data_IF_222328320244
#
_entry.id   IF_222328320244
#
_cell.length_a   1.000
_cell.length_b   1.000
_cell.length_c   1.000
_cell.angle_alpha   90.00
_cell.angle_beta   90.00
_cell.angle_gamma   90.00
#
_symmetry.space_group_name_H-M   'P 1'
#
loop_
_entity.id
_entity.type
_entity.pdbx_description
1 polymer ?
#
# COMPACT_ATOMS: atom_id res chain seq x y z
N UNK A 1 68.18 -39.49 41.64
CA UNK A 1 68.27 -38.45 40.53
C UNK A 1 67.48 -37.21 40.77
N UNK A 2 67.86 -36.04 41.03
CA UNK A 2 67.27 -35.12 41.55
C UNK A 2 66.67 -34.47 40.25
N UNK A 3 65.32 -33.53 40.49
CA UNK A 3 64.78 -33.45 39.28
C UNK A 3 64.72 -31.71 39.79
N UNK A 4 65.02 -30.89 39.20
CA UNK A 4 65.32 -29.17 39.10
C UNK A 4 64.52 -28.70 38.18
N UNK A 5 63.23 -27.66 38.94
CA UNK A 5 62.75 -26.63 38.32
C UNK A 5 63.37 -25.30 37.43
N UNK A 6 63.13 -25.05 36.40
CA UNK A 6 63.71 -23.69 35.69
C UNK A 6 63.90 -22.89 37.00
N UNK A 7 65.26 -22.05 37.54
CA UNK A 7 65.01 -21.42 38.78
C UNK A 7 65.76 -21.95 40.07
N UNK A 8 65.54 -23.07 39.91
CA UNK A 8 67.05 -24.36 41.22
C UNK A 8 65.96 -24.59 42.02
N UNK A 9 64.73 -24.65 41.97
CA UNK A 9 64.43 -25.42 43.17
C UNK A 9 64.08 -27.02 43.20
N UNK A 10 64.12 -27.82 44.44
CA UNK A 10 64.10 -28.84 44.62
C UNK A 10 62.31 -29.32 44.58
N UNK A 11 61.67 -30.44 44.12
CA UNK A 11 60.45 -30.43 44.09
C UNK A 11 60.49 -32.02 44.95
N UNK A 12 59.74 -32.20 46.01
CA UNK A 12 59.38 -33.14 46.65
C UNK A 12 58.72 -34.58 45.66
N UNK A 13 58.60 -35.38 45.65
CA UNK A 13 57.58 -36.83 45.64
C UNK A 13 58.45 -37.95 45.21
N UNK A 14 57.74 -39.04 45.88
CA UNK A 14 58.22 -40.34 45.90
C UNK A 14 58.54 -41.11 45.08
N UNK A 15 58.84 -40.79 43.86
CA UNK A 15 58.98 -41.05 42.68
C UNK A 15 59.60 -40.08 41.71
N UNK A 16 60.71 -40.71 40.68
CA UNK A 16 61.30 -39.75 39.38
C UNK A 16 60.33 -39.31 39.01
N UNK A 17 59.21 -39.55 38.64
CA UNK A 17 57.46 -39.74 37.87
C UNK A 17 56.94 -38.91 38.28
N UNK A 18 56.32 -38.93 39.52
CA UNK A 18 55.94 -37.55 40.09
C UNK A 18 56.53 -36.82 40.65
N UNK A 19 58.21 -36.20 40.27
CA UNK A 19 58.43 -35.55 40.94
C UNK A 19 58.50 -34.40 39.37
N UNK A 20 58.94 -35.01 38.49
CA UNK A 20 58.93 -34.57 37.02
C UNK A 20 57.60 -33.74 36.79
N UNK A 21 56.55 -34.83 37.04
CA UNK A 21 54.86 -34.38 37.08
C UNK A 21 54.65 -33.31 37.93
N UNK A 22 55.30 -33.10 39.42
CA UNK A 22 55.25 -32.21 40.01
C UNK A 22 55.69 -30.54 40.03
N UNK A 23 56.56 -30.75 39.06
CA UNK A 23 57.43 -29.95 38.28
C UNK A 23 56.58 -29.25 37.32
N UNK A 24 56.25 -30.16 36.61
CA UNK A 24 55.74 -29.55 34.95
C UNK A 24 54.27 -28.48 35.84
N UNK A 25 53.72 -29.73 36.55
CA UNK A 25 52.53 -28.85 37.52
C UNK A 25 52.99 -27.15 37.76
N UNK A 26 53.46 -27.18 38.65
CA UNK A 26 53.88 -26.02 39.33
C UNK A 26 54.84 -24.96 38.15
N UNK A 27 55.27 -25.33 37.04
CA UNK A 27 55.64 -24.76 36.31
C UNK A 27 54.71 -23.96 35.34
N UNK A 28 53.70 -24.91 35.27
CA UNK A 28 52.31 -24.53 34.31
C UNK A 28 51.72 -23.58 35.02
N UNK A 29 51.34 -23.31 36.63
CA UNK A 29 50.94 -22.29 37.35
C UNK A 29 50.76 -21.16 37.40
N UNK A 30 52.83 -21.38 37.45
CA UNK A 30 53.81 -19.93 37.24
C UNK A 30 53.47 -19.44 35.56
N UNK A 31 53.45 -20.17 34.48
CA UNK A 31 53.27 -19.70 33.40
C UNK A 31 52.23 -19.65 32.60
N UNK A 32 50.53 -19.84 33.60
CA UNK A 32 49.76 -19.47 32.71
C UNK A 32 48.79 -19.14 34.58
N UNK A 33 49.45 -17.77 35.23
CA UNK A 33 48.77 -17.40 36.49
C UNK A 33 47.54 -16.82 36.51
N UNK A 34 46.92 -16.26 34.82
CA UNK A 34 45.66 -16.18 34.91
C UNK A 34 44.54 -16.93 34.43
N UNK A 35 44.94 -17.97 34.30
CA UNK A 35 43.64 -19.69 33.92
C UNK A 35 42.59 -19.49 34.44
N UNK A 36 42.87 -19.41 36.05
CA UNK A 36 41.83 -19.65 36.66
C UNK A 36 40.74 -18.75 36.29
N UNK A 37 40.98 -17.60 36.11
CA UNK A 37 39.33 -16.43 35.85
C UNK A 37 38.58 -17.32 34.89
N UNK A 38 39.13 -18.49 33.51
CA UNK A 38 37.97 -18.75 32.58
C UNK A 38 38.07 -19.96 32.61
N UNK A 39 38.52 -20.79 33.76
CA UNK A 39 38.49 -22.18 33.83
C UNK A 39 37.10 -22.90 34.75
N UNK A 40 36.13 -22.34 33.37
CA UNK A 40 34.84 -23.11 33.46
C UNK A 40 34.70 -23.86 32.37
N UNK A 41 33.96 -24.68 32.66
CA UNK A 41 33.66 -25.83 31.18
C UNK A 41 32.21 -25.35 30.57
N UNK A 42 31.40 -24.25 30.94
CA UNK A 42 30.13 -23.92 31.09
C UNK A 42 30.37 -22.85 29.91
N UNK A 43 31.84 -22.18 29.51
CA UNK A 43 31.82 -21.36 28.32
C UNK A 43 31.05 -21.37 27.13
N UNK A 44 30.97 -22.05 26.86
CA UNK A 44 30.30 -23.15 26.06
C UNK A 44 28.71 -22.45 26.32
N UNK A 45 27.97 -22.88 26.71
CA UNK A 45 26.49 -22.22 26.70
C UNK A 45 26.42 -20.78 26.92
N UNK A 46 27.57 -19.83 27.70
CA UNK A 46 27.42 -18.21 27.51
C UNK A 46 27.61 -17.84 26.25
N UNK A 47 28.19 -18.53 25.31
CA UNK A 47 28.55 -18.33 24.39
C UNK A 47 27.19 -18.63 23.24
N UNK A 48 26.26 -19.76 23.12
CA UNK A 48 24.70 -20.04 23.09
C UNK A 48 23.93 -18.67 23.60
N UNK A 49 23.96 -18.92 24.62
CA UNK A 49 22.86 -17.70 25.68
C UNK A 49 23.14 -16.20 24.71
N UNK A 50 24.32 -15.91 24.98
CA UNK A 50 24.70 -14.28 24.26
C UNK A 50 23.91 -14.12 22.95
N UNK A 51 24.26 -15.32 22.45
CA UNK A 51 24.17 -15.40 20.89
C UNK A 51 22.08 -15.67 20.86
N UNK A 52 21.19 -16.29 21.83
CA UNK A 52 19.93 -16.54 21.84
C UNK A 52 19.01 -15.28 22.67
N UNK A 53 19.19 -14.68 23.91
CA UNK A 53 18.70 -14.42 24.79
C UNK A 53 19.22 -13.16 25.11
N UNK A 54 20.64 -12.79 24.28
CA UNK A 54 21.37 -11.48 24.85
C UNK A 54 22.23 -11.62 25.74
N UNK A 55 22.95 -10.85 25.96
CA UNK A 55 23.89 -10.40 27.25
C UNK A 55 24.33 -10.21 28.12
N UNK A 56 22.70 -9.73 28.87
CA UNK A 56 22.79 -9.12 30.66
C UNK A 56 22.68 -10.89 31.23
N UNK A 57 22.25 -11.64 30.93
CA UNK A 57 21.89 -13.01 31.68
C UNK A 57 22.81 -14.31 31.18
N UNK A 58 23.24 -14.27 29.76
CA UNK A 58 24.26 -15.09 29.55
C UNK A 58 25.11 -15.42 30.34
N UNK A 59 26.21 -14.49 31.16
CA UNK A 59 27.48 -15.26 32.20
C UNK A 59 26.25 -15.70 33.45
N UNK A 60 24.68 -16.09 33.66
CA UNK A 60 24.54 -16.59 35.00
C UNK A 60 24.96 -18.31 34.22
N UNK A 61 25.26 -18.62 33.09
CA UNK A 61 25.54 -20.16 33.31
C UNK A 61 26.99 -20.77 33.46
N UNK A 62 28.04 -19.28 34.04
CA UNK A 62 28.71 -19.77 34.89
C UNK A 62 28.78 -19.41 36.29
N UNK A 63 27.79 -18.79 36.40
CA UNK A 63 27.49 -18.40 38.18
C UNK A 63 27.52 -17.15 38.74
N UNK A 64 27.45 -15.84 38.00
CA UNK A 64 27.51 -14.75 37.23
C UNK A 64 26.73 -13.79 37.79
N UNK A 65 26.52 -13.43 38.49
CA UNK A 65 25.26 -12.16 38.47
C UNK A 65 25.48 -11.13 38.79
N UNK A 66 25.98 -10.28 37.84
CA UNK A 66 26.49 -8.58 37.51
C UNK A 66 26.01 -7.96 36.63
N UNK A 67 26.75 -6.98 36.26
CA UNK A 67 27.35 -6.57 34.85
C UNK A 67 28.00 -7.27 34.42
N UNK A 68 28.10 -7.50 33.27
CA UNK A 68 29.05 -8.21 32.00
C UNK A 68 30.68 -7.24 32.19
N UNK A 69 30.72 -6.13 32.08
CA UNK A 69 31.75 -5.53 31.91
C UNK A 69 32.58 -5.48 33.09
N UNK A 70 32.10 -5.79 34.31
CA UNK A 70 32.82 -6.28 35.55
C UNK A 70 33.51 -7.72 35.86
N UNK A 71 32.52 -8.63 34.82
CA UNK A 71 33.39 -9.87 34.88
C UNK A 71 35.12 -9.76 34.92
N UNK A 72 35.59 -10.87 34.98
CA UNK A 72 36.89 -10.51 35.21
C UNK A 72 37.43 -11.29 33.72
N UNK A 73 37.49 -11.67 33.27
CA UNK A 73 37.31 -12.28 31.95
C UNK A 73 36.56 -11.27 30.99
N UNK A 74 35.76 -10.84 30.94
CA UNK A 74 34.78 -9.49 29.97
C UNK A 74 35.73 -8.74 30.08
N UNK A 75 35.74 -8.03 31.40
CA UNK A 75 36.71 -6.75 31.77
C UNK A 75 38.18 -6.71 31.34
N UNK A 76 39.18 -7.87 31.42
CA UNK A 76 40.19 -7.71 30.97
C UNK A 76 40.48 -7.98 29.45
N UNK A 77 39.27 -8.61 28.68
CA UNK A 77 39.26 -8.55 26.92
C UNK A 77 38.48 -7.06 26.53
N UNK A 78 37.49 -6.55 27.32
CA UNK A 78 37.76 -5.11 27.04
C UNK A 78 38.88 -4.18 26.89
N UNK A 79 39.16 -4.07 28.06
CA UNK A 79 40.91 -3.39 28.28
C UNK A 79 41.65 -3.79 27.03
N UNK A 80 41.82 -4.84 27.06
CA UNK A 80 42.51 -5.48 25.73
C UNK A 80 42.56 -4.74 24.50
N UNK A 81 40.94 -4.49 24.00
CA UNK A 81 40.61 -4.32 22.91
C UNK A 81 41.22 -2.46 22.68
N UNK A 82 41.06 -1.91 23.71
CA UNK A 82 40.84 -0.86 23.59
C UNK A 82 40.45 0.57 22.65
N UNK A 83 40.65 0.71 21.54
CA UNK A 83 40.29 1.35 20.22
C UNK A 83 39.11 0.48 19.47
N UNK A 84 40.33 -0.35 19.31
CA UNK A 84 39.50 -1.48 18.06
C UNK A 84 40.80 -2.63 18.05
N UNK A 85 40.00 -3.67 18.34
CA UNK A 85 41.23 -5.09 17.56
C UNK A 85 40.33 -6.13 17.06
N UNK A 86 41.15 -6.69 16.22
CA UNK A 86 40.71 -8.07 15.37
C UNK A 86 40.43 -8.92 16.21
N UNK A 87 39.69 -10.13 15.93
CA UNK A 87 38.98 -11.33 17.22
C UNK A 87 40.18 -12.02 16.69
N UNK A 88 40.80 -12.62 15.88
CA UNK A 88 42.29 -13.64 15.92
C UNK A 88 43.17 -12.38 16.97
N UNK A 89 43.51 -11.43 16.98
CA UNK A 89 44.42 -10.77 18.12
C UNK A 89 44.35 -10.58 19.25
N UNK A 90 42.58 -10.70 19.70
CA UNK A 90 41.80 -11.35 21.05
C UNK A 90 42.14 -12.46 21.31
N UNK A 91 41.97 -13.71 20.24
CA UNK A 91 42.30 -14.84 20.53
C UNK A 91 43.58 -14.75 20.93
N UNK A 92 44.74 -14.66 19.97
CA UNK A 92 46.29 -15.24 20.09
C UNK A 92 46.85 -14.61 21.44
N UNK A 93 45.92 -13.16 22.00
CA UNK A 93 46.68 -12.98 22.59
C UNK A 93 46.07 -13.65 24.38
N UNK A 94 44.80 -13.65 24.54
CA UNK A 94 44.56 -14.46 25.40
C UNK A 94 44.31 -16.56 25.60
N UNK A 95 44.84 -16.45 24.67
CA UNK A 95 45.44 -18.04 24.71
C UNK A 95 46.87 -18.42 24.83
N UNK A 96 47.51 -17.03 24.64
CA UNK A 96 49.14 -17.14 25.17
C UNK A 96 49.03 -17.31 26.61
N UNK A 97 50.49 -17.23 27.34
CA UNK A 97 50.53 -16.66 28.87
C UNK A 97 50.53 -15.10 28.87
N UNK A 98 50.05 -14.81 29.98
CA UNK A 98 49.71 -15.69 31.11
C UNK A 98 48.72 -15.78 31.72
N UNK A 99 47.81 -16.19 30.73
CA UNK A 99 46.44 -16.89 30.44
C UNK A 99 46.07 -18.35 30.10
N UNK A 100 46.28 -18.35 29.33
CA UNK A 100 46.08 -19.71 28.06
C UNK A 100 44.68 -20.11 28.32
N UNK A 101 43.84 -19.27 28.17
CA UNK A 101 42.49 -19.11 28.65
C UNK A 101 41.69 -19.96 26.90
N UNK A 102 40.68 -20.69 27.35
CA UNK A 102 40.02 -21.91 26.40
C UNK A 102 39.31 -20.75 25.55
N UNK A 103 39.52 -21.07 24.03
CA UNK A 103 38.61 -20.43 23.41
C UNK A 103 37.19 -20.21 23.59
N UNK A 104 36.34 -20.87 23.86
CA UNK A 104 34.63 -21.42 24.33
C UNK A 104 35.03 -19.53 25.52
N UNK A 105 35.54 -19.61 26.72
CA UNK A 105 36.02 -18.50 27.19
C UNK A 105 35.70 -16.61 26.54
N UNK A 106 36.96 -17.35 25.75
CA UNK A 106 37.33 -15.62 24.71
C UNK A 106 36.15 -15.31 23.97
N UNK A 107 35.10 -16.43 22.97
CA UNK A 107 34.10 -16.01 22.36
C UNK A 107 32.88 -15.66 23.03
N UNK A 108 33.19 -16.82 23.78
CA UNK A 108 31.72 -16.35 24.95
C UNK A 108 31.28 -14.91 25.68
N UNK A 109 32.69 -14.44 25.82
CA UNK A 109 32.85 -13.24 26.77
C UNK A 109 33.14 -12.28 25.38
N UNK A 110 33.35 -12.02 23.82
CA UNK A 110 33.59 -11.66 23.11
C UNK A 110 32.04 -11.09 22.70
N UNK A 111 31.01 -12.22 22.66
CA UNK A 111 29.18 -12.17 22.23
C UNK A 111 28.52 -11.50 23.84
N UNK A 112 29.09 -11.73 24.73
CA UNK A 112 28.84 -11.29 25.69
C UNK A 112 28.80 -9.71 25.60
N UNK A 113 30.05 -9.36 25.53
CA UNK A 113 29.82 -7.88 25.56
C UNK A 113 29.18 -7.30 24.11
N UNK A 114 29.03 -7.64 23.03
CA UNK A 114 28.42 -7.39 22.35
C UNK A 114 27.10 -7.28 22.19
N UNK A 115 26.34 -8.83 22.80
CA UNK A 115 24.90 -8.64 23.31
C UNK A 115 24.59 -7.71 23.94
N UNK A 116 25.33 -7.63 25.32
CA UNK A 116 25.38 -6.27 25.94
C UNK A 116 25.56 -5.02 25.34
N UNK A 117 25.89 -4.60 24.46
CA UNK A 117 26.26 -3.35 24.01
C UNK A 117 26.90 -3.15 24.44
N UNK A 118 27.94 -3.17 25.02
CA UNK A 118 29.08 -2.73 25.39
C UNK A 118 30.32 -2.76 24.42
N UNK A 119 30.42 -3.80 23.63
CA UNK A 119 31.58 -3.79 22.35
C UNK A 119 30.16 -3.87 20.95
N UNK A 120 30.82 -3.17 19.86
CA UNK A 120 30.66 -3.22 18.39
C UNK A 120 31.62 -4.07 17.98
N UNK A 121 30.65 -4.98 16.94
CA UNK A 121 31.36 -5.41 15.69
C UNK A 121 31.16 -5.26 14.86
N UNK A 122 32.30 -5.08 13.78
CA UNK A 122 32.50 -5.23 12.03
C UNK A 122 33.02 -6.00 11.52
N UNK A 123 32.42 -6.75 10.79
CA UNK A 123 33.04 -7.79 9.69
C UNK A 123 34.00 -7.25 8.87
N UNK A 124 34.79 -8.09 7.91
CA UNK A 124 35.72 -8.17 7.15
C UNK A 124 35.70 -7.30 6.17
N UNK A 125 33.87 -6.57 5.60
CA UNK A 125 33.46 -5.65 5.24
C UNK A 125 33.52 -4.79 5.71
N UNK A 126 33.67 -4.39 6.51
CA UNK A 126 33.16 -3.44 7.54
C UNK A 126 31.42 -3.14 7.70
N UNK A 127 30.92 -3.82 7.50
CA UNK A 127 29.63 -3.80 8.18
C UNK A 127 29.01 -4.17 9.50
N UNK A 128 28.52 -3.45 10.45
CA UNK A 128 27.89 -3.80 11.41
C UNK A 128 27.10 -5.66 11.53
N UNK A 129 27.90 -5.89 12.67
CA UNK A 129 27.59 -6.91 13.63
C UNK A 129 26.87 -7.33 14.26
N UNK A 130 25.50 -7.96 14.81
CA UNK A 130 25.09 -8.45 16.04
C UNK A 130 25.72 -9.67 16.93
N UNK A 131 25.28 -9.72 18.00
CA UNK A 131 25.54 -11.13 18.46
C UNK A 131 25.05 -12.71 17.76
N UNK A 132 23.88 -11.85 17.60
CA UNK A 132 22.77 -13.24 16.70
C UNK A 132 23.39 -13.52 15.37
N UNK A 133 23.45 -12.38 14.79
CA UNK A 133 24.19 -12.65 13.62
C UNK A 133 25.61 -13.19 13.00
N UNK A 134 26.70 -12.68 13.70
CA UNK A 134 28.29 -13.46 13.79
C UNK A 134 27.72 -14.51 14.20
N UNK A 135 29.08 -15.39 13.32
CA UNK A 135 29.28 -16.74 13.41
C UNK A 135 30.33 -16.93 14.25
N UNK A 136 30.63 -17.82 14.64
CA UNK A 136 31.75 -18.43 15.89
C UNK A 136 32.82 -18.54 14.91
N UNK A 137 33.11 -18.97 13.80
CA UNK A 137 33.74 -18.88 12.58
C UNK A 137 34.31 -17.81 12.08
N UNK A 138 33.58 -16.67 12.24
CA UNK A 138 34.42 -15.54 11.43
C UNK A 138 34.60 -14.58 12.88
N UNK A 139 34.37 -14.74 13.76
CA UNK A 139 34.95 -13.88 14.96
C UNK A 139 36.35 -13.03 14.64
N UNK A 140 37.32 -14.55 14.11
CA UNK A 140 38.75 -14.14 13.95
C UNK A 140 39.05 -12.23 12.92
N UNK A 141 38.09 -12.88 12.11
CA UNK A 141 38.03 -11.63 11.29
C UNK A 141 37.25 -10.36 11.04
N UNK A 142 36.74 -10.93 12.96
CA UNK A 142 35.65 -9.25 13.00
C UNK A 142 36.47 -8.75 13.96
N UNK A 143 36.34 -6.96 13.83
CA UNK A 143 36.61 -6.02 14.59
C UNK A 143 36.05 -5.84 15.91
N UNK A 144 36.66 -5.82 16.69
CA UNK A 144 35.78 -5.12 17.89
C UNK A 144 36.44 -3.77 18.13
N UNK A 145 35.22 -2.92 18.68
CA UNK A 145 35.61 -1.91 19.71
C UNK A 145 34.59 -1.40 20.40
N UNK A 146 35.12 -0.61 21.68
CA UNK A 146 34.17 -0.19 22.65
C UNK A 146 32.86 0.68 22.46
N UNK A 147 31.93 0.14 22.60
CA UNK A 147 30.72 1.15 22.18
C UNK A 147 30.64 2.31 23.36
N UNK A 148 31.50 3.75 22.55
CA UNK A 148 31.32 4.39 23.17
C UNK A 148 29.89 5.29 23.84
N UNK A 149 29.09 5.09 23.49
CA UNK A 149 27.63 5.84 23.74
C UNK A 149 26.99 4.98 24.89
N UNK A 150 26.33 5.23 25.81
CA UNK A 150 25.97 4.37 27.02
C UNK A 150 24.62 4.89 26.91
N UNK A 151 23.95 4.18 27.17
CA UNK A 151 22.53 4.08 27.10
C UNK A 151 21.72 3.65 28.23
N UNK A 152 20.96 4.57 29.64
CA UNK A 152 20.66 3.84 30.94
C UNK A 152 19.66 3.39 30.59
N UNK A 153 19.25 2.62 31.85
CA UNK A 153 18.06 1.85 32.03
C UNK A 153 16.65 2.55 31.52
N UNK A 154 16.62 3.88 32.24
CA UNK A 154 15.57 4.73 32.21
C UNK A 154 15.00 5.09 30.51
N UNK A 155 16.17 5.54 29.87
CA UNK A 155 16.57 5.63 28.66
C UNK A 155 15.98 4.63 27.73
N UNK A 156 16.11 3.50 27.75
CA UNK A 156 15.41 2.18 27.23
C UNK A 156 13.93 2.14 27.59
N UNK A 157 13.53 3.19 28.46
CA UNK A 157 12.11 2.49 28.86
C UNK A 157 11.40 3.69 28.09
N UNK A 158 11.97 4.89 27.71
CA UNK A 158 11.23 6.05 26.48
C UNK A 158 11.29 5.43 25.52
N UNK A 159 12.65 4.40 24.68
CA UNK A 159 12.56 4.23 23.67
C UNK A 159 11.39 3.32 23.29
N UNK A 160 10.92 2.29 24.51
CA UNK A 160 9.81 1.53 24.55
C UNK A 160 8.84 2.42 24.54
N UNK A 161 8.27 2.71 25.07
CA UNK A 161 7.79 3.69 25.19
C UNK A 161 6.77 4.57 23.85
N UNK A 162 8.07 5.05 23.20
CA UNK A 162 8.24 5.63 21.97
C UNK A 162 7.88 4.74 21.20
N UNK A 163 8.65 3.64 20.93
CA UNK A 163 7.83 2.51 19.72
C UNK A 163 6.24 1.91 20.14
N UNK A 164 6.16 2.21 20.91
CA UNK A 164 4.53 1.39 21.27
C UNK A 164 3.45 3.10 20.76
N UNK A 165 4.10 3.82 21.45
CA UNK A 165 3.33 5.71 20.69
C UNK A 165 3.00 5.81 19.36
N UNK A 166 3.83 4.94 18.37
CA UNK A 166 4.24 4.84 17.40
C UNK A 166 3.62 3.74 16.95
N UNK A 167 3.06 2.80 17.40
CA UNK A 167 2.13 1.62 17.01
C UNK A 167 3.01 0.68 16.86
N UNK A 168 4.14 0.51 17.75
CA UNK A 168 5.42 -0.86 17.39
C UNK A 168 5.39 -1.45 18.76
N UNK A 169 4.10 -2.37 19.32
CA UNK A 169 4.35 -3.60 20.53
C UNK A 169 5.48 -3.62 20.82
N UNK A 170 6.04 -2.89 21.92
CA UNK A 170 8.00 -3.45 22.52
C UNK A 170 7.55 -3.66 24.23
N UNK A 171 8.01 -4.84 24.45
CA UNK A 171 8.08 -5.53 25.62
C UNK A 171 9.37 -5.26 25.86
N UNK A 172 9.61 -5.91 27.57
CA UNK A 172 11.16 -5.84 28.05
C UNK A 172 12.39 -6.40 27.51
N UNK A 173 11.61 -7.12 27.14
CA UNK A 173 12.79 -8.37 27.09
C UNK A 173 12.73 -8.62 25.06
N UNK A 174 12.36 -7.48 24.66
CA UNK A 174 12.05 -7.88 22.81
C UNK A 174 13.33 -7.11 22.76
N UNK A 175 14.00 -7.83 21.52
CA UNK A 175 15.07 -7.44 20.45
C UNK A 175 14.50 -5.84 20.23
N UNK A 176 15.33 -4.83 20.66
CA UNK A 176 15.24 -3.18 20.22
C UNK A 176 15.04 -2.97 19.07
N UNK A 177 16.85 -3.86 18.34
CA UNK A 177 17.25 -3.74 16.91
C UNK A 177 15.78 -3.69 16.08
N UNK A 178 15.59 -5.15 16.39
CA UNK A 178 14.13 -5.61 15.65
C UNK A 178 12.69 -4.45 15.59
N UNK A 179 13.23 -3.92 16.84
CA UNK A 179 11.68 -3.18 16.78
C UNK A 179 11.48 -1.85 16.51
N UNK A 180 12.87 -1.32 16.49
CA UNK A 180 13.11 -0.25 15.33
C UNK A 180 13.04 -0.60 13.99
N UNK A 181 13.48 -1.64 13.69
CA UNK A 181 13.09 -2.30 12.29
C UNK A 181 11.68 -2.13 11.83
N UNK A 182 10.94 -2.59 12.90
CA UNK A 182 9.91 -2.67 12.46
C UNK A 182 8.70 -1.06 12.40
N UNK A 183 9.32 -0.59 13.48
CA UNK A 183 9.33 1.45 13.39
C UNK A 183 9.53 1.66 11.76
N UNK A 184 10.53 1.78 11.41
CA UNK A 184 11.21 2.12 10.30
C UNK A 184 10.10 1.50 8.98
N UNK A 185 10.18 0.47 8.91
CA UNK A 185 8.95 -0.31 7.98
C UNK A 185 7.35 0.61 8.00
N UNK A 186 6.75 0.64 9.27
CA UNK A 186 6.01 1.20 9.60
C UNK A 186 5.56 2.33 9.04
N UNK A 187 6.76 3.43 9.46
CA UNK A 187 7.02 4.77 9.12
C UNK A 187 6.91 5.18 7.25
N UNK A 188 7.74 3.89 6.67
CA UNK A 188 7.47 4.07 5.57
C UNK A 188 5.87 3.58 4.40
N UNK A 189 6.21 2.58 5.30
CA UNK A 189 4.41 2.67 4.36
C UNK A 189 3.57 3.79 5.21
N UNK A 190 3.63 4.09 5.98
CA UNK A 190 2.46 5.15 6.08
C UNK A 190 2.93 7.03 5.94
N UNK A 191 4.37 6.69 5.28
CA UNK A 191 4.96 7.84 4.55
C UNK A 191 4.42 7.62 2.85
N UNK A 192 4.01 6.51 2.67
CA UNK A 192 3.30 6.10 1.43
C UNK A 192 2.17 6.40 1.12
N UNK A 193 1.51 5.93 2.45
CA UNK A 193 -0.30 6.42 2.15
C UNK A 193 -0.73 8.12 2.67
N UNK A 194 0.60 8.71 3.34
CA UNK A 194 0.14 9.82 3.48
C UNK A 194 0.67 10.99 2.41
N UNK A 195 0.66 10.27 1.02
CA UNK A 195 0.97 11.34 -0.15
C UNK A 195 1.02 10.68 -1.45
N UNK A 196 0.82 11.29 -2.50
CA UNK A 196 1.08 10.42 -4.04
C UNK A 196 1.63 11.41 -4.73
N UNK A 197 0.95 10.89 -6.21
CA UNK A 197 0.56 11.83 -7.20
C UNK A 197 -0.66 13.19 -7.10
N UNK A 198 -0.99 13.96 -7.80
CA UNK A 198 -1.95 14.69 -7.52
C UNK A 198 -3.10 13.96 -7.92
N UNK A 199 -3.82 14.34 -7.42
CA UNK A 199 -4.38 15.33 -6.61
C UNK A 199 -3.83 15.68 -4.61
N UNK A 200 -3.35 13.94 -4.36
CA UNK A 200 -2.47 13.87 -3.26
C UNK A 200 -1.69 15.45 -2.55
N UNK A 201 -1.48 15.11 -1.76
CA UNK A 201 -0.12 16.16 -1.31
C UNK A 201 0.90 15.41 -1.80
N UNK A 202 2.36 15.75 -1.66
CA UNK A 202 3.26 14.82 -1.77
C UNK A 202 3.56 14.15 -0.79
N UNK A 203 4.43 12.80 -1.01
CA UNK A 203 4.75 12.02 -0.15
C UNK A 203 5.72 12.78 0.96
N UNK A 204 5.36 12.72 2.28
CA UNK A 204 6.52 13.19 3.70
C UNK A 204 8.03 12.56 3.47
N UNK A 205 8.88 13.97 3.70
CA UNK A 205 10.05 13.22 3.85
C UNK A 205 10.39 12.10 4.86
N UNK A 206 10.96 10.89 4.31
CA UNK A 206 11.51 9.84 5.54
C UNK A 206 13.07 9.84 6.08
N UNK A 207 13.65 10.99 5.36
CA UNK A 207 15.48 10.75 5.13
C UNK A 207 15.57 10.61 7.17
N UNK A 208 14.59 10.75 8.17
CA UNK A 208 15.09 10.58 9.49
C UNK A 208 14.77 8.50 9.71
N UNK A 209 14.37 8.17 8.87
CA UNK A 209 13.49 7.25 9.22
C UNK A 209 14.83 6.16 8.88
N UNK A 210 15.20 6.78 7.15
CA UNK A 210 16.27 5.78 6.32
C UNK A 210 17.70 6.38 6.87
N UNK A 211 18.01 7.43 7.83
CA UNK A 211 18.63 7.47 8.86
C UNK A 211 18.90 6.53 10.13
N UNK A 212 17.50 6.34 10.46
CA UNK A 212 17.63 5.09 11.73
C UNK A 212 17.66 3.46 11.26
N UNK A 213 17.52 3.49 10.25
CA UNK A 213 17.51 2.36 9.57
C UNK A 213 18.92 1.84 9.27
N UNK A 214 19.96 3.32 8.79
CA UNK A 214 21.27 3.06 8.77
C UNK A 214 22.33 3.06 10.11
N UNK A 215 21.92 3.57 10.73
CA UNK A 215 22.85 3.16 12.10
C UNK A 215 22.60 1.85 12.94
N UNK A 216 23.69 1.17 14.02
CA UNK A 216 23.32 0.35 14.44
C UNK A 216 24.09 0.54 15.82
N UNK A 217 23.77 -0.22 16.94
CA UNK A 217 23.90 -0.22 18.12
C UNK A 217 23.53 0.86 19.11
N UNK A 218 24.52 1.72 20.11
CA UNK A 218 23.82 2.72 21.10
C UNK A 218 23.45 3.86 20.11
N UNK A 219 24.80 4.27 19.23
CA UNK A 219 24.10 5.22 18.03
C UNK A 219 22.82 5.45 17.51
N UNK A 220 22.02 4.26 17.17
CA UNK A 220 20.85 4.26 17.02
C UNK A 220 19.78 4.75 18.05
N UNK A 221 20.01 3.90 19.18
CA UNK A 221 19.48 3.94 19.95
C UNK A 221 19.45 5.76 20.72
N UNK A 222 20.46 6.35 20.60
CA UNK A 222 20.58 7.60 20.81
C UNK A 222 19.54 8.68 20.15
N UNK A 223 19.95 8.17 18.60
CA UNK A 223 18.97 8.88 17.59
C UNK A 223 17.50 9.15 18.05
N UNK A 224 17.16 7.74 18.48
CA UNK A 224 15.67 7.67 18.72
C UNK A 224 15.70 8.82 19.62
N UNK A 225 16.76 8.37 21.20
CA UNK A 225 16.21 9.77 21.91
C UNK A 225 16.06 11.14 21.69
N UNK A 226 17.02 11.29 21.20
CA UNK A 226 17.50 12.87 20.63
C UNK A 226 15.99 13.14 19.53
N UNK A 227 15.79 12.37 18.71
CA UNK A 227 14.82 13.08 17.66
C UNK A 227 13.25 12.08 18.57
N UNK A 228 12.96 12.25 19.71
CA UNK A 228 11.58 11.11 20.16
C UNK A 228 10.48 12.05 19.07
N UNK A 229 10.50 13.40 19.79
CA UNK A 229 9.34 14.62 19.15
C UNK A 229 9.09 14.17 17.47
N UNK A 230 10.20 14.52 16.54
CA UNK A 230 10.21 14.63 15.53
C UNK A 230 9.86 13.23 14.84
N UNK A 231 10.02 12.18 15.57
CA UNK A 231 9.65 10.71 14.97
C UNK A 231 8.14 10.45 15.48
N UNK A 232 7.55 10.75 17.01
CA UNK A 232 6.23 10.80 17.51
C UNK A 232 5.44 11.88 16.07
N UNK A 233 5.86 12.95 16.20
CA UNK A 233 4.96 14.06 15.61
C UNK A 233 4.61 13.64 13.94
N UNK A 234 5.80 13.39 13.25
CA UNK A 234 5.53 12.38 11.78
C UNK A 234 4.60 11.57 11.86
N UNK A 235 5.08 10.08 12.62
CA UNK A 235 4.02 9.32 12.65
C UNK A 235 2.39 9.53 12.89
N UNK A 236 2.48 10.80 13.66
CA UNK A 236 0.94 11.09 14.11
C UNK A 236 0.29 12.00 13.08
N UNK A 237 1.31 12.60 12.35
CA UNK A 237 0.83 13.68 10.86
C UNK A 237 0.57 12.62 9.73
N UNK A 238 1.42 11.69 9.71
CA UNK A 238 1.27 11.19 8.44
C UNK A 238 0.08 10.16 8.87
N UNK A 239 -0.45 9.45 9.88
CA UNK A 239 -1.76 9.00 10.22
C UNK A 239 -2.84 9.44 9.69
N UNK A 240 -2.88 10.64 10.68
CA UNK A 240 -4.13 11.62 10.15
C UNK A 240 -4.35 11.84 8.44
N UNK A 241 -3.17 12.29 8.11
CA UNK A 241 -3.04 12.92 6.48
C UNK A 241 -3.53 11.63 5.74
N UNK A 242 -2.99 10.26 5.67
CA UNK A 242 -3.73 8.81 4.72
C UNK A 242 -5.07 8.64 5.44
N UNK A 243 -5.41 8.88 6.88
CA UNK A 243 -6.71 8.79 6.96
C UNK A 243 -7.52 10.01 6.05
N UNK A 244 -7.33 11.00 6.22
CA UNK A 244 -7.87 12.08 5.77
C UNK A 244 -7.68 11.58 4.15
N UNK A 245 -6.67 11.18 3.32
CA UNK A 245 -6.80 10.88 2.22
C UNK A 245 -7.60 9.68 2.29
N UNK A 246 -8.20 8.94 2.96
CA UNK A 246 -9.08 7.57 2.49
C UNK A 246 -10.13 7.78 2.53
N UNK A 247 -10.24 8.71 3.43
CA UNK A 247 -12.12 9.15 3.24
C UNK A 247 -12.44 9.68 1.94
N UNK A 248 -11.57 11.23 1.18
CA UNK A 248 -11.67 11.94 0.50
C UNK A 248 -11.68 11.42 -1.25
N UNK A 249 -10.71 10.01 -0.42
CA UNK A 249 -10.11 9.37 -2.26
C UNK A 249 -11.57 9.13 -3.06
N UNK A 250 -12.31 8.84 -2.64
CA UNK A 250 -13.88 8.11 -3.11
C UNK A 250 -14.86 9.19 -4.04
N UNK A 251 -14.62 10.63 -3.09
CA UNK A 251 -15.20 11.49 -3.63
C UNK A 251 -14.60 11.85 -4.62
N UNK A 252 -13.00 12.24 -4.70
CA UNK A 252 -12.56 12.85 -5.84
C UNK A 252 -12.64 11.23 -7.12
N UNK A 253 -12.78 10.01 -7.32
CA UNK A 253 -13.08 9.39 -8.03
C UNK A 253 -14.74 9.24 -8.98
N UNK A 254 -15.16 9.45 -7.91
CA UNK A 254 -16.71 10.20 -8.13
C UNK A 254 -16.95 11.23 -9.17
N UNK A 255 -15.92 12.10 -8.28
CA UNK A 255 -15.73 13.18 -9.14
C UNK A 255 -14.98 13.33 -10.88
N UNK A 256 -14.13 12.33 -10.79
CA UNK A 256 -13.84 12.29 -12.13
C UNK A 256 -14.89 11.39 -13.45
N UNK A 257 -15.73 10.63 -12.57
CA UNK A 257 -16.51 9.74 -13.48
C UNK A 257 -17.90 10.45 -13.87
N UNK A 258 -18.41 11.37 -12.94
CA UNK A 258 -18.57 12.38 -13.49
C UNK A 258 -18.10 13.55 -14.31
N UNK A 259 -17.32 13.80 -14.15
CA UNK A 259 -16.67 14.51 -15.83
C UNK A 259 -16.39 14.24 -17.28
N UNK A 260 -16.01 12.71 -16.69
CA UNK A 260 -15.78 12.10 -17.99
C UNK A 260 -17.46 12.07 -18.77
N UNK A 261 -18.33 11.75 -17.78
CA UNK A 261 -19.77 11.72 -18.64
C UNK A 261 -20.34 13.25 -18.97
N UNK A 262 -19.19 14.19 -18.85
CA UNK A 262 -19.87 15.31 -19.11
C UNK A 262 -18.80 16.06 -19.67
N UNK A 263 -18.02 15.50 -20.62
CA UNK A 263 -17.12 16.37 -21.53
C UNK A 263 -17.26 17.27 -22.74
N UNK A 264 -18.65 16.95 -23.26
CA UNK A 264 -19.36 17.55 -24.31
C UNK A 264 -20.91 18.59 -24.22
N UNK A 265 -21.22 18.50 -22.51
CA UNK A 265 -22.13 19.35 -21.87
C UNK A 265 -21.24 20.52 -21.24
N UNK A 266 -22.51 21.67 -22.06
CA UNK A 266 -22.10 23.03 -21.35
C UNK A 266 -21.44 23.29 -19.79
N UNK A 267 -21.72 22.69 -19.50
CA UNK A 267 -21.18 22.76 -17.49
C UNK A 267 -20.01 22.29 -17.15
N UNK A 268 -19.23 21.27 -18.53
CA UNK A 268 -18.15 20.81 -18.08
C UNK A 268 -16.79 21.59 -17.67
N UNK A 269 -16.60 22.67 -18.61
CA UNK A 269 -15.51 23.49 -18.63
C UNK A 269 -15.09 24.23 -17.25
N UNK A 270 -16.64 24.01 -16.73
CA UNK A 270 -15.99 25.58 -15.42
C UNK A 270 -15.79 24.31 -14.26
N UNK A 271 -16.48 23.13 -14.00
CA UNK A 271 -16.17 22.28 -13.03
C UNK A 271 -15.17 21.32 -13.40
N UNK A 272 -14.05 21.34 -14.63
CA UNK A 272 -13.05 20.41 -14.87
C UNK A 272 -12.01 21.59 -14.58
N UNK A 273 -12.24 23.19 -14.58
CA UNK A 273 -11.62 24.02 -14.30
C UNK A 273 -11.13 24.23 -12.61
N UNK A 274 -12.09 23.88 -11.97
CA UNK A 274 -12.08 23.85 -10.43
C UNK A 274 -11.48 22.20 -9.82
N UNK A 275 -11.46 21.40 -10.98
CA UNK A 275 -10.87 20.22 -10.31
C UNK A 275 -9.45 20.04 -10.19
N UNK A 276 -8.96 20.68 -11.91
CA UNK A 276 -7.63 21.07 -11.90
C UNK A 276 -6.91 21.96 -11.46
N UNK A 277 -7.43 22.70 -10.14
CA UNK A 277 -6.83 23.91 -9.81
C UNK A 277 -6.98 22.70 -8.34
N UNK A 278 -8.00 21.90 -7.46
CA UNK A 278 -7.69 21.13 -6.99
C UNK A 278 -6.42 20.28 -7.27
N UNK A 279 -6.01 19.10 -8.30
CA UNK A 279 -5.37 18.41 -8.72
C UNK A 279 -3.77 19.65 -8.25
N UNK A 280 -3.45 20.31 -8.95
CA UNK A 280 -2.46 21.30 -9.36
C UNK A 280 -1.99 21.48 -8.15
N UNK A 281 -2.54 22.38 -7.15
CA UNK A 281 -2.64 22.88 -5.82
C UNK A 281 -2.53 21.69 -4.55
N UNK A 282 -2.82 20.42 -5.22
CA UNK A 282 -2.75 19.05 -4.26
C UNK A 282 -3.61 19.44 -3.14
N UNK A 283 -5.11 20.16 -3.52
CA UNK A 283 -5.40 20.29 -1.85
C UNK A 283 -7.19 20.11 -1.58
N UNK A 284 -6.71 18.62 -2.37
CA UNK A 284 -7.71 17.44 -2.08
C UNK A 284 -7.97 17.35 -0.27
N UNK A 285 -7.01 17.47 -0.03
CA UNK A 285 -7.28 18.13 2.04
C UNK A 285 -7.81 18.73 2.66
N UNK A 286 -7.88 19.98 1.96
CA UNK A 286 -8.73 21.37 2.29
C UNK A 286 -9.59 21.25 3.40
N UNK A 287 -9.99 22.24 4.04
CA UNK A 287 -11.27 22.20 4.78
C UNK A 287 -11.93 23.54 4.59
N UNK A 288 -12.98 23.79 4.17
CA UNK A 288 -14.34 22.60 4.06
C UNK A 288 -13.89 21.75 2.54
N UNK A 289 -14.01 20.49 2.38
CA UNK A 289 -13.82 19.38 1.54
C UNK A 289 -14.30 20.11 0.40
N UNK A 290 -12.86 20.35 -1.01
CA UNK A 290 -13.37 21.11 -1.93
C UNK A 290 -14.13 20.15 -3.18
N UNK A 291 -13.91 18.94 -3.03
CA UNK A 291 -14.93 18.19 -4.04
C UNK A 291 -16.06 17.93 -4.11
N UNK A 292 -16.52 18.00 -2.51
CA UNK A 292 -18.26 17.66 -2.19
C UNK A 292 -19.25 18.73 -3.11
N UNK A 293 -18.74 20.01 -3.58
CA UNK A 293 -19.59 20.38 -3.77
C UNK A 293 -19.72 20.70 -5.72
N UNK A 294 -18.50 20.24 -5.91
CA UNK A 294 -18.12 19.97 -7.78
C UNK A 294 -19.14 18.43 -7.84
N UNK A 295 -19.09 17.03 -7.35
CA UNK A 295 -19.62 16.35 -7.34
C UNK A 295 -20.98 16.53 -7.25
N UNK A 296 -21.40 17.09 -6.20
CA UNK A 296 -23.29 17.52 -6.17
C UNK A 296 -23.49 18.35 -7.34
N UNK A 297 -22.90 19.50 -7.73
CA UNK A 297 -22.84 20.29 -8.83
C UNK A 297 -23.58 19.51 -10.36
N UNK A 298 -22.28 18.74 -10.17
CA UNK A 298 -22.92 17.64 -11.42
C UNK A 298 -23.56 16.59 -11.49
N UNK A 299 -23.48 15.78 -10.26
CA UNK A 299 -24.55 14.92 -10.23
C UNK A 299 -26.18 16.02 -9.99
N UNK A 300 -26.03 17.23 -10.02
CA UNK A 300 -27.64 17.82 -9.91
C UNK A 300 -27.91 18.35 -12.02
N UNK A 301 -26.76 18.51 -12.50
CA UNK A 301 -26.62 19.08 -13.88
C UNK A 301 -26.84 17.23 -14.82
N UNK A 302 -26.26 16.39 -14.62
CA UNK A 302 -26.21 15.00 -14.96
C UNK A 302 -27.76 14.79 -14.99
N UNK A 303 -28.29 14.72 -13.78
CA UNK A 303 -29.51 13.85 -13.71
C UNK A 303 -30.74 14.99 -14.35
N UNK A 304 -30.14 16.21 -13.98
CA UNK A 304 -31.53 17.17 -15.36
C UNK A 304 -31.32 16.71 -16.47
N UNK A 305 -30.22 16.65 -16.87
CA UNK A 305 -29.90 16.45 -18.67
C UNK A 305 -30.60 15.13 -18.67
N UNK A 306 -30.35 14.14 -18.11
CA UNK A 306 -30.71 12.65 -18.03
C UNK A 306 -32.57 13.07 -18.05
N UNK A 307 -32.89 13.50 -17.03
CA UNK A 307 -34.39 13.62 -16.52
C UNK A 307 -34.90 14.32 -18.20
N UNK A 308 -34.55 15.31 -18.68
CA UNK A 308 -34.87 16.35 -19.87
C UNK A 308 -34.94 14.85 -20.94
N UNK A 309 -33.80 14.22 -21.06
CA UNK A 309 -34.09 13.38 -22.27
C UNK A 309 -34.62 12.28 -22.22
N UNK A 310 -34.99 12.00 -21.32
CA UNK A 310 -36.31 10.62 -20.85
C UNK A 310 -37.11 11.21 -21.29
N UNK A 311 -37.52 12.62 -20.23
CA UNK A 311 -38.82 13.13 -20.69
C UNK A 311 -39.53 13.58 -22.30
N UNK A 312 -38.76 13.98 -22.99
CA UNK A 312 -38.96 13.71 -24.43
C UNK A 312 -38.57 13.14 -25.06
N UNK A 313 -38.49 11.88 -24.50
CA UNK A 313 -38.80 10.28 -25.20
C UNK A 313 -39.98 9.88 -24.95
N UNK A 314 -40.67 10.03 -23.02
CA UNK A 314 -41.84 9.56 -22.80
C UNK A 314 -42.98 10.36 -23.98
N UNK A 315 -42.78 11.98 -23.85
CA UNK A 315 -43.47 12.66 -24.16
C UNK A 315 -43.98 11.90 -25.81
N UNK A 316 -42.59 12.18 -26.91
CA UNK A 316 -43.28 11.85 -28.39
C UNK A 316 -43.57 10.12 -28.19
N UNK A 317 -43.28 9.41 -27.28
CA UNK A 317 -43.76 8.04 -27.17
C UNK A 317 -45.54 8.22 -27.10
N UNK A 318 -45.82 9.26 -25.96
CA UNK A 318 -47.12 9.38 -25.94
C UNK A 318 -47.81 9.56 -26.88
N UNK A 319 -47.48 10.36 -27.47
CA UNK A 319 -47.57 11.40 -28.82
C UNK A 319 -48.09 10.40 -30.03
N UNK A 320 -47.17 9.65 -30.32
CA UNK A 320 -47.09 8.25 -31.36
C UNK A 320 -48.18 7.37 -31.11
N UNK A 321 -48.19 7.18 -30.25
CA UNK A 321 -49.56 6.35 -28.92
C UNK A 321 -50.59 6.37 -29.19
N UNK A 322 -50.91 8.23 -28.63
CA UNK A 322 -51.92 8.43 -29.36
C UNK A 322 -52.43 8.65 -30.92
N UNK A 323 -51.73 8.94 -31.44
CA UNK A 323 -52.23 9.22 -32.87
C UNK A 323 -52.60 7.55 -33.54
N UNK A 324 -51.62 6.83 -32.93
CA UNK A 324 -51.55 4.92 -33.46
C UNK A 324 -53.08 4.88 -32.78
N UNK A 325 -53.27 5.02 -31.31
CA UNK A 325 -54.80 4.36 -30.87
C UNK A 325 -56.19 5.42 -31.61
N UNK A 326 -55.75 6.56 -32.69
CA UNK A 326 -56.64 6.90 -33.54
C UNK A 326 -57.05 6.85 -34.69
N UNK A 327 -55.71 5.78 -34.95
CA UNK A 327 -56.01 5.15 -36.65
C UNK A 327 -56.79 3.60 -36.35
N UNK A 328 -57.67 4.47 -37.96
CA UNK A 328 -58.37 2.90 -37.96
C UNK A 328 -58.07 1.57 -38.26
N UNK A 329 -57.17 1.21 -38.53
CA UNK A 329 -56.88 -0.40 -38.41
C UNK A 329 -56.10 -0.96 -37.24
N UNK A 330 -55.44 0.30 -36.67
CA UNK A 330 -55.12 -0.26 -35.56
C UNK A 330 -56.08 -0.56 -34.18
N UNK A 331 -57.60 0.20 -34.31
CA UNK A 331 -58.45 0.20 -33.87
C UNK A 331 -59.24 -1.43 -33.54
N UNK A 332 -58.96 -1.76 -35.16
CA UNK A 332 -59.85 -3.02 -34.92
C UNK A 332 -59.00 -4.21 -34.97
N UNK A 333 -57.53 -3.88 -34.15
CA UNK A 333 -56.76 -5.09 -33.64
C UNK A 333 -57.58 -5.49 -32.86
N UNK A 334 -56.85 -6.74 -32.42
CA UNK A 334 -56.98 -7.22 -30.86
C UNK A 334 -55.61 -7.13 -30.05
N UNK A 335 -55.86 -7.10 -28.62
CA UNK A 335 -54.90 -6.38 -27.62
C UNK A 335 -53.43 -7.41 -27.68
N UNK A 336 -53.57 -8.39 -28.05
CA UNK A 336 -52.60 -9.49 -28.39
C UNK A 336 -51.74 -8.99 -29.93
N UNK A 337 -52.10 -8.71 -30.85
CA UNK A 337 -51.79 -8.25 -31.67
C UNK A 337 -51.64 -7.29 -31.98
N UNK A 338 -52.34 -5.91 -31.54
CA UNK A 338 -51.46 -4.97 -30.75
C UNK A 338 -50.71 -4.82 -30.19
N UNK A 339 -49.79 -5.60 -28.81
CA UNK A 339 -48.59 -5.76 -28.36
C UNK A 339 -47.74 -6.36 -28.90
N UNK A 340 -47.96 -7.54 -29.74
CA UNK A 340 -47.02 -7.89 -30.82
C UNK A 340 -46.24 -7.22 -31.56
N UNK A 341 -47.23 -6.17 -32.43
CA UNK A 341 -47.07 -4.74 -33.20
C UNK A 341 -45.69 -4.12 -32.47
N UNK A 342 -46.15 -3.65 -31.21
CA UNK A 342 -45.59 -2.83 -30.25
C UNK A 342 -44.08 -3.57 -29.65
N UNK A 343 -44.13 -4.81 -29.50
CA UNK A 343 -43.03 -5.33 -29.20
C UNK A 343 -42.16 -5.90 -30.50
N UNK A 344 -42.45 -5.83 -31.44
CA UNK A 344 -41.87 -6.12 -32.94
C UNK A 344 -40.63 -4.44 -32.91
N UNK A 345 -41.50 -3.60 -32.57
CA UNK A 345 -41.25 -2.06 -33.06
C UNK A 345 -40.56 -1.65 -31.83
N UNK A 346 -40.27 -2.34 -30.84
CA UNK A 346 -39.58 -1.75 -29.67
C UNK A 346 -39.90 -0.25 -29.11
N UNK A 347 -41.62 -0.52 -29.25
CA UNK A 347 -42.50 0.73 -28.60
C UNK A 347 -43.52 0.34 -27.47
N UNK A 348 -43.00 -0.93 -26.50
CA UNK A 348 -43.69 -1.08 -25.38
C UNK A 348 -43.07 -0.09 -24.37
N UNK A 349 -43.82 0.22 -22.63
CA UNK A 349 -43.48 1.24 -22.39
C UNK A 349 -42.11 1.07 -21.46
N UNK A 350 -41.34 2.20 -21.59
CA UNK A 350 -40.09 2.19 -20.83
C UNK A 350 -40.13 2.00 -19.64
N UNK A 351 -39.08 1.28 -18.95
CA UNK A 351 -38.39 1.16 -17.47
C UNK A 351 -37.90 2.79 -17.54
N UNK A 352 -38.29 3.73 -16.53
CA UNK A 352 -36.97 4.96 -16.37
C UNK A 352 -35.84 4.60 -15.80
N UNK A 353 -34.84 5.19 -15.89
CA UNK A 353 -33.65 5.04 -15.61
C UNK A 353 -33.51 5.23 -13.87
N UNK A 354 -32.80 4.98 -12.92
CA UNK A 354 -32.99 5.17 -11.69
C UNK A 354 -31.67 6.87 -11.56
N UNK A 355 -32.08 7.98 -10.97
CA UNK A 355 -31.33 9.05 -11.10
C UNK A 355 -31.22 9.30 -9.77
N UNK A 356 -31.54 8.37 -8.82
CA UNK A 356 -31.96 8.63 -7.11
C UNK A 356 -30.18 9.30 -6.73
N UNK A 357 -29.05 9.16 -6.83
CA UNK A 357 -27.77 9.45 -6.15
C UNK A 357 -26.89 9.36 -7.59
N UNK A 358 -25.79 9.87 -7.59
CA UNK A 358 -24.74 9.82 -8.24
C UNK A 358 -24.20 8.40 -9.54
N UNK A 359 -24.06 7.40 -8.05
CA UNK A 359 -23.62 6.06 -8.90
C UNK A 359 -24.66 5.97 -9.43
N UNK A 360 -26.05 5.56 -9.11
CA UNK A 360 -27.29 5.44 -10.19
C UNK A 360 -26.78 6.58 -11.67
N UNK A 361 -26.86 7.71 -11.33
CA UNK A 361 -26.75 8.27 -13.28
C UNK A 361 -25.69 7.65 -13.74
N UNK A 362 -24.48 7.49 -12.99
CA UNK A 362 -23.58 7.26 -13.74
C UNK A 362 -23.62 5.78 -14.27
N UNK A 363 -24.54 4.53 -13.82
CA UNK A 363 -24.89 3.70 -14.01
C UNK A 363 -26.20 3.52 -15.40
N UNK A 364 -26.68 4.28 -14.88
CA UNK A 364 -27.68 5.01 -16.13
C UNK A 364 -27.15 5.27 -17.17
N UNK A 365 -26.36 6.06 -17.25
CA UNK A 365 -25.84 7.19 -18.33
C UNK A 365 -24.84 5.95 -19.14
N UNK A 366 -24.18 4.86 -18.40
CA UNK A 366 -23.54 3.95 -19.06
C UNK A 366 -23.97 2.92 -19.50
N UNK A 367 -25.56 2.61 -19.04
CA UNK A 367 -26.91 1.75 -20.17
C UNK A 367 -26.89 2.38 -20.89
N UNK A 368 -27.64 3.73 -21.19
CA UNK A 368 -27.79 4.78 -22.26
C UNK A 368 -27.31 5.87 -22.19
N UNK A 369 -26.65 6.30 -22.93
CA UNK A 369 -25.95 7.67 -22.77
C UNK A 369 -27.12 8.95 -23.60
N UNK A 370 -26.58 10.21 -22.94
CA UNK A 370 -27.40 11.52 -23.41
C UNK A 370 -27.41 11.45 -25.19
N UNK A 371 -26.46 10.86 -25.82
CA UNK A 371 -26.78 10.91 -27.22
C UNK A 371 -27.52 9.95 -27.56
N UNK A 372 -27.49 8.56 -27.54
CA UNK A 372 -28.48 7.21 -27.64
C UNK A 372 -29.74 7.70 -27.23
N UNK A 373 -30.36 8.34 -25.91
CA UNK A 373 -31.07 9.05 -25.55
C UNK A 373 -31.84 9.67 -26.80
N UNK A 374 -31.29 11.07 -27.51
CA UNK A 374 -31.76 11.22 -28.81
C UNK A 374 -32.12 10.90 -29.96
N UNK A 375 -31.04 9.59 -29.90
CA UNK A 375 -31.41 9.06 -30.95
C UNK A 375 -32.56 7.68 -30.91
N UNK A 376 -33.11 7.21 -30.01
CA UNK A 376 -34.23 6.62 -29.52
C UNK A 376 -35.24 7.94 -29.77
N UNK A 377 -35.35 8.69 -29.34
CA UNK A 377 -36.45 9.75 -29.50
C UNK A 377 -36.22 10.31 -30.72
N UNK A 378 -35.59 10.44 -31.82
CA UNK A 378 -36.01 10.80 -32.99
C UNK A 378 -36.24 9.46 -34.04
N UNK A 379 -35.95 8.65 -33.28
CA UNK A 379 -36.16 7.23 -34.16
C UNK A 379 -37.85 6.46 -33.71
N UNK A 380 -38.41 7.40 -32.54
CA UNK A 380 -39.59 7.11 -32.41
C UNK A 380 -40.81 7.49 -33.18
N UNK A 381 -40.86 8.43 -34.64
CA UNK A 381 -41.73 8.66 -35.46
C UNK A 381 -41.88 7.60 -37.00
N UNK A 382 -40.38 6.82 -37.08
CA UNK A 382 -40.51 6.32 -38.06
C UNK A 382 -41.20 4.82 -37.21
N UNK A 383 -40.65 4.58 -36.14
CA UNK A 383 -40.94 3.26 -35.59
C UNK A 383 -42.51 3.25 -35.32
N UNK A 384 -43.40 4.21 -35.06
CA UNK A 384 -44.77 4.63 -34.59
C UNK A 384 -45.26 4.23 -36.49
N UNK A 385 -45.00 5.08 -37.29
CA UNK A 385 -45.09 4.57 -38.60
C UNK A 385 -45.37 3.26 -39.25
N UNK A 386 -44.14 2.81 -38.83
CA UNK A 386 -44.11 1.54 -39.59
C UNK A 386 -45.05 0.44 -38.57
N UNK A 387 -45.34 0.73 -37.28
CA UNK A 387 -46.77 0.16 -36.37
C UNK A 387 -48.15 -0.18 -37.28
N UNK A 388 -47.87 1.46 -37.40
CA UNK A 388 -49.11 1.63 -38.21
C UNK A 388 -49.73 1.17 -39.69
N UNK A 389 -48.18 1.27 -40.21
CA UNK A 389 -48.39 0.39 -41.54
C UNK A 389 -48.43 -1.19 -41.10
N UNK A 390 -47.72 -1.78 -40.25
CA UNK A 390 -48.23 -3.09 -40.33
C UNK A 390 -49.51 -3.64 -39.62
N UNK A 391 -50.07 -2.46 -39.08
CA UNK A 391 -51.62 -2.71 -38.64
C UNK A 391 -52.62 -3.08 -39.77
N UNK A 392 -52.25 -2.13 -40.64
CA UNK A 392 -52.79 -1.67 -41.82
C UNK A 392 -52.76 -3.05 -43.20
N UNK A 393 -51.40 -3.56 -42.92
CA UNK A 393 -50.69 -4.93 -43.33
C UNK A 393 -51.50 -6.41 -42.89
N UNK A 394 -51.58 -6.33 -41.89
CA UNK A 394 -52.47 -7.05 -41.28
C UNK A 394 -53.72 -7.46 -41.46
N UNK A 395 -54.46 -6.37 -41.64
CA UNK A 395 -55.87 -6.03 -41.97
C UNK A 395 -56.40 -6.48 -43.44
N UNK A 396 -55.27 -5.83 -44.09
CA UNK A 396 -55.49 -5.60 -45.58
C UNK A 396 -54.35 -6.52 -46.52
N UNK A 397 -53.86 -7.95 -46.83
CA UNK A 397 -53.04 -9.09 -47.05
C UNK A 397 -52.84 -7.82 -48.72
N UNK A 398 -53.54 -7.56 -49.24
CA UNK A 398 -53.45 -6.64 -50.35
C UNK A 398 -52.91 -5.20 -50.49
N UNK A 399 -52.31 -4.74 -49.39
CA UNK A 399 -51.86 -3.11 -49.04
C UNK A 399 -50.80 -2.68 -49.52
N UNK A 400 -50.75 -2.20 -51.05
CA UNK A 400 -49.68 -1.43 -51.75
C UNK A 400 -49.16 -0.22 -51.02
N UNK A 401 -47.94 -0.03 -50.94
CA UNK A 401 -47.08 0.96 -50.18
C UNK A 401 -46.64 1.52 -52.01
N UNK A 402 -46.89 3.14 -51.33
CA UNK A 402 -46.47 3.70 -52.60
C UNK A 402 -45.50 5.02 -51.96
N UNK A 403 -44.10 4.85 -52.61
CA UNK A 403 -43.27 5.69 -52.59
C UNK A 403 -43.32 7.15 -53.16
N UNK A 404 -43.30 8.80 -52.63
CA UNK A 404 -44.12 9.33 -53.13
C UNK A 404 -42.50 9.98 -53.54
N UNK A 405 -42.34 10.90 -54.76
CA UNK A 405 -41.02 11.20 -55.87
C UNK A 405 -40.33 12.36 -55.02
N UNK A 406 -39.40 12.77 -54.15
CA UNK A 406 -39.32 13.50 -53.57
C UNK A 406 -38.18 14.44 -54.02
N UNK A 407 -38.54 15.58 -54.34
CA UNK A 407 -38.37 16.94 -55.21
C UNK A 407 -37.93 17.87 -54.50
N UNK A 408 -37.08 19.11 -54.50
CA UNK A 408 -37.35 20.39 -54.20
C UNK A 408 -38.06 21.02 -55.45
N UNK A 409 -38.74 21.90 -54.86
CA UNK A 409 -39.80 23.00 -55.68
C UNK A 409 -39.21 24.31 -55.77
N UNK A 410 -39.18 25.01 -56.70
CA UNK A 410 -38.43 26.45 -56.78
C UNK A 410 -39.97 27.41 -57.64
N UNK A 411 -40.98 26.52 -57.90
CA UNK A 411 -42.22 27.49 -58.31
C UNK A 411 -43.56 26.46 -58.38
N UNK A 412 -44.60 27.42 -58.29
CA UNK A 412 -45.78 26.61 -58.50
C UNK A 412 -46.07 25.68 -59.22
N UNK A 413 -45.82 25.82 -60.76
CA UNK A 413 -45.73 24.81 -62.02
C UNK A 413 -45.15 23.54 -61.79
N UNK A 414 -44.07 23.61 -60.77
CA UNK A 414 -43.10 22.44 -60.47
C UNK A 414 -43.46 21.43 -59.37
N UNK A 415 -45.28 22.73 -58.90
CA UNK A 415 -46.10 21.66 -57.79
C UNK A 415 -46.93 21.03 -57.92
N UNK A 416 -47.98 21.72 -59.04
CA UNK A 416 -48.93 21.32 -59.91
C UNK A 416 -48.43 19.81 -60.59
N UNK A 417 -47.14 19.96 -61.67
CA UNK A 417 -47.04 18.70 -62.19
C UNK A 417 -46.40 17.79 -61.09
N UNK A 418 -45.84 17.85 -59.95
CA UNK A 418 -46.12 16.94 -59.10
C UNK A 418 -47.36 16.20 -58.61
N UNK A 419 -48.33 16.85 -57.97
CA UNK A 419 -49.47 16.54 -58.00
C UNK A 419 -50.18 15.53 -58.75
N UNK A 420 -50.28 16.23 -60.26
CA UNK A 420 -50.42 15.41 -61.09
C UNK A 420 -49.71 13.95 -61.29
N UNK A 421 -48.79 13.85 -61.55
CA UNK A 421 -47.53 13.03 -61.35
C UNK A 421 -47.80 11.51 -60.28
N UNK A 422 -48.16 12.43 -59.30
CA UNK A 422 -48.78 11.65 -57.68
C UNK A 422 -50.23 10.91 -57.72
N UNK A 423 -50.85 11.75 -58.22
CA UNK A 423 -51.96 10.92 -58.81
C UNK A 423 -52.32 10.04 -59.27
N UNK A 424 -51.41 10.33 -60.57
CA UNK A 424 -51.45 8.88 -61.53
C UNK A 424 -51.13 7.52 -61.07
N UNK A 425 -49.67 8.13 -60.35
CA UNK A 425 -49.34 6.78 -59.53
C UNK A 425 -50.15 6.26 -58.75
N UNK A 426 -50.85 6.87 -57.67
CA UNK A 426 -51.95 6.81 -56.67
C UNK A 426 -52.90 5.83 -57.53
N UNK A 427 -53.92 6.17 -58.54
CA UNK A 427 -54.93 5.54 -59.25
C UNK A 427 -54.41 4.28 -60.09
N UNK A 428 -53.48 4.30 -60.24
CA UNK A 428 -52.74 2.93 -61.04
C UNK A 428 -53.00 2.03 -59.97
N UNK A 429 -51.66 2.47 -58.52
CA UNK A 429 -51.77 0.97 -57.64
C UNK A 429 -53.05 0.84 -56.99
N UNK A 430 -54.07 1.81 -56.79
CA UNK A 430 -55.60 1.24 -56.54
C UNK A 430 -56.16 0.69 -57.09
N UNK A 431 -56.01 0.41 -57.97
CA UNK A 431 -56.66 -0.86 -58.76
C UNK A 431 -56.39 -2.19 -58.88
N UNK A 432 -54.85 -2.39 -58.15
CA UNK A 432 -54.66 -3.65 -57.93
C UNK A 432 -54.62 -3.92 -56.00
N UNK A 433 -55.28 -2.70 -55.16
CA UNK A 433 -55.32 -2.82 -54.21
C UNK A 433 -55.14 -1.82 -53.24
N UNK A 434 -55.54 -1.90 -51.83
CA UNK A 434 -55.48 -0.75 -51.25
C UNK A 434 -54.05 0.61 -51.38
N UNK A 435 -54.06 1.38 -50.77
CA UNK A 435 -52.62 2.09 -51.45
C UNK A 435 -52.73 2.87 -50.00
N UNK A 436 -51.56 3.13 -49.39
CA UNK A 436 -50.87 3.45 -48.50
C UNK A 436 -49.44 4.22 -48.71
N UNK A 437 -49.41 5.49 -47.94
CA UNK A 437 -47.92 6.08 -48.33
C UNK A 437 -47.10 5.69 -47.42
N UNK A 438 -45.43 5.57 -47.53
CA UNK A 438 -44.27 4.95 -47.39
C UNK A 438 -43.77 5.99 -46.57
#
# INVERSE_FOLDING_TARGET
MQVLQAGGSQLDGDSIAARIENAARASLVRLYGEFDQADDPNWGKVYDRARKDGGQNALEAIGYKGDPDQHPVCAQIKRYIGGSKKGNEIRDHFTAAPYGWPLDAIDGALFVLLASGILLAKDSNTNAVNAAQLERKQVGQTHFSPESIAIRPVDLIKIRSLLTACGVACQPNDDLDRKVQDLVAHARQLAQQAGGDAPLPQRPDTRLFDELASRSGNAKLQLILDEQASIKDAINQWRATAERISQRQPDWHLLQDLLDLSRNLSFYSAVKTEADAIAEQRALLDEPNPVSPLVQRLTDSLRNALQHHVQSYLDQHASGLAQLQQDTHWQQLNSEQQDDILRKRNLLQLAQPDSSNADAIIEALHQTSLEQWSDRTSSLASRFEAARIEAAELLQPKLQRINLPRRTFTDAAEVDAWLEQVKQQLLEKLNDGPVTFS
#
